data_IF_918959684967
#
_entry.id   IF_918959684967
#
_cell.length_a   1.000
_cell.length_b   1.000
_cell.length_c   1.000
_cell.angle_alpha   90.00
_cell.angle_beta   90.00
_cell.angle_gamma   90.00
#
_symmetry.space_group_name_H-M   'P 1'
#
loop_
_entity.id
_entity.type
_entity.pdbx_description
1 polymer ?
#
# COMPACT_ATOMS: atom_id res chain seq x y z
N UNK A 1 -17.23 -2.00 49.69
CA UNK A 1 -16.19 -0.94 48.74
C UNK A 1 -16.02 -1.60 47.49
N UNK A 2 -16.83 -0.94 46.38
CA UNK A 2 -16.67 -1.56 45.04
C UNK A 2 -15.81 -0.84 44.43
N UNK A 3 -14.76 -1.49 43.72
CA UNK A 3 -14.07 -1.23 42.74
C UNK A 3 -13.94 -1.82 41.67
N UNK A 4 -14.91 -1.24 40.46
CA UNK A 4 -14.85 -1.66 39.10
C UNK A 4 -13.42 -1.88 38.39
N UNK A 5 -13.42 -3.37 37.31
CA UNK A 5 -12.44 -3.56 36.98
C UNK A 5 -13.16 -3.06 35.40
N UNK A 6 -12.38 -2.22 34.69
CA UNK A 6 -12.89 -1.78 33.17
C UNK A 6 -11.96 -2.49 32.29
N UNK A 7 -12.63 -3.65 31.04
CA UNK A 7 -11.74 -4.43 30.38
C UNK A 7 -11.70 -3.21 29.41
N UNK A 8 -10.33 -3.40 29.27
CA UNK A 8 -9.88 -2.22 27.98
C UNK A 8 -9.87 -3.08 26.87
N UNK A 9 -10.75 -3.25 26.19
CA UNK A 9 -10.19 -3.65 24.61
C UNK A 9 -9.65 -2.61 23.69
N UNK A 10 -8.29 -2.51 23.02
CA UNK A 10 -7.60 -1.76 21.94
C UNK A 10 -6.91 -3.14 21.21
N UNK A 11 -7.33 -3.38 20.14
CA UNK A 11 -7.87 -2.36 18.85
C UNK A 11 -6.82 -1.35 18.14
N UNK A 12 -5.99 -1.96 16.89
CA UNK A 12 -5.44 -1.27 16.01
C UNK A 12 -5.17 -0.09 15.81
N UNK A 13 -4.09 0.26 16.02
CA UNK A 13 -3.01 1.74 15.79
C UNK A 13 -2.81 2.17 14.45
N UNK A 14 -3.72 2.56 13.45
CA UNK A 14 -3.20 3.25 12.40
C UNK A 14 -3.19 4.52 12.69
N UNK A 15 -2.41 5.50 12.19
CA UNK A 15 -2.33 6.85 12.15
C UNK A 15 -2.96 7.83 13.17
N UNK A 16 -1.66 8.83 13.47
CA UNK A 16 -2.20 10.11 13.42
C UNK A 16 -1.26 10.94 13.34
N UNK A 17 -1.11 11.70 12.19
CA UNK A 17 -0.59 12.89 12.08
C UNK A 17 -0.80 13.66 12.88
N UNK A 18 0.78 14.41 13.39
CA UNK A 18 1.24 15.56 14.05
C UNK A 18 1.05 17.15 13.10
N UNK A 19 -0.63 17.59 13.56
CA UNK A 19 -0.79 19.20 12.50
C UNK A 19 -0.09 19.95 13.20
N UNK A 20 1.46 20.24 13.34
CA UNK A 20 1.74 21.67 14.36
C UNK A 20 0.91 22.72 13.64
N UNK A 21 0.19 23.38 15.04
CA UNK A 21 -0.90 24.99 14.07
C UNK A 21 0.76 25.98 14.14
N UNK A 22 0.19 26.44 13.36
CA UNK A 22 0.71 27.93 13.46
C UNK A 22 -0.26 28.65 13.72
N UNK A 23 0.10 29.64 14.81
CA UNK A 23 -0.17 30.72 15.53
C UNK A 23 -0.86 31.91 14.21
N UNK A 24 -2.12 32.42 14.02
CA UNK A 24 -2.24 33.19 13.93
C UNK A 24 -2.32 34.48 14.36
N UNK A 25 -1.79 35.66 14.87
CA UNK A 25 -1.52 37.17 15.41
C UNK A 25 -3.08 37.55 14.86
N UNK A 26 -3.89 38.59 16.26
CA UNK A 26 -4.30 39.37 16.12
C UNK A 26 -3.90 40.60 14.99
N UNK A 27 -4.51 40.95 14.38
CA UNK A 27 -4.09 42.64 13.82
C UNK A 27 -5.62 43.19 14.27
N UNK A 28 -4.81 44.43 15.01
CA UNK A 28 -5.76 45.45 15.35
C UNK A 28 -6.71 46.26 14.93
N UNK A 29 -7.68 46.73 15.35
CA UNK A 29 -7.88 47.87 14.58
C UNK A 29 -7.74 49.39 14.71
N UNK A 30 -7.69 50.04 13.57
CA UNK A 30 -7.37 51.32 13.53
C UNK A 30 -8.67 51.83 12.23
N UNK A 31 -9.93 52.28 12.84
CA UNK A 31 -10.26 54.06 13.07
C UNK A 31 -10.07 54.58 12.12
N UNK A 32 -10.97 55.77 11.43
CA UNK A 32 -10.94 56.98 10.75
C UNK A 32 -10.23 57.35 9.75
N UNK A 33 -10.73 58.09 8.95
CA UNK A 33 -10.47 59.06 7.64
C UNK A 33 -11.28 59.13 6.90
N UNK A 34 -12.67 60.03 6.98
CA UNK A 34 -13.22 60.83 6.40
C UNK A 34 -12.48 61.34 5.34
N UNK A 35 -12.81 61.31 4.01
CA UNK A 35 -12.45 62.18 3.19
C UNK A 35 -13.39 62.36 1.64
N UNK A 36 -14.73 62.63 2.04
CA UNK A 36 -15.56 63.02 0.80
C UNK A 36 -14.47 63.80 -0.14
N UNK A 37 -14.95 63.74 -1.43
CA UNK A 37 -14.60 64.23 -2.44
C UNK A 37 -15.12 64.28 -4.09
N UNK A 38 -16.59 64.61 -4.04
CA UNK A 38 -16.74 64.61 -5.19
C UNK A 38 -16.15 64.61 -6.75
N UNK A 39 -16.20 63.69 -7.06
CA UNK A 39 -16.24 63.37 -8.63
C UNK A 39 -17.51 63.69 -9.60
N UNK A 40 -17.63 64.57 -10.13
CA UNK A 40 -18.94 64.39 -11.25
C UNK A 40 -18.97 63.49 -12.04
N UNK A 41 -20.16 62.61 -11.82
CA UNK A 41 -20.67 60.92 -13.28
C UNK A 41 -20.65 61.99 -14.59
N UNK A 42 -19.87 61.89 -15.45
CA UNK A 42 -20.33 62.04 -16.71
C UNK A 42 -20.47 60.98 -17.08
N UNK A 43 -22.05 60.25 -17.09
CA UNK A 43 -22.57 59.23 -17.67
C UNK A 43 -22.86 59.28 -19.06
N UNK A 44 -21.71 58.82 -19.90
CA UNK A 44 -21.57 57.76 -20.82
C UNK A 44 -22.53 57.11 -20.49
N UNK A 45 -23.30 56.96 -21.26
CA UNK A 45 -24.16 55.82 -21.38
C UNK A 45 -23.96 54.86 -22.76
N UNK A 46 -22.94 54.43 -22.54
CA UNK A 46 -22.29 52.90 -22.95
C UNK A 46 -23.33 52.35 -23.70
N UNK A 47 -24.23 52.44 -24.80
CA UNK A 47 -25.27 51.56 -25.01
C UNK A 47 -24.78 50.40 -25.09
N UNK A 48 -25.06 48.97 -24.66
CA UNK A 48 -24.41 47.17 -25.11
C UNK A 48 -24.70 47.38 -27.09
N UNK A 49 -23.47 47.24 -27.25
CA UNK A 49 -23.25 46.84 -28.58
C UNK A 49 -23.24 45.83 -28.35
N UNK A 50 -24.44 44.96 -29.20
CA UNK A 50 -24.55 43.46 -28.87
C UNK A 50 -22.91 42.85 -29.60
N UNK A 51 -21.85 42.67 -28.55
CA UNK A 51 -20.89 42.77 -29.44
C UNK A 51 -20.87 40.77 -29.41
N UNK A 52 -20.26 41.02 -31.14
CA UNK A 52 -20.75 39.29 -31.48
C UNK A 52 -19.57 38.81 -31.09
N UNK A 53 -19.74 37.47 -30.63
CA UNK A 53 -19.19 36.32 -30.20
C UNK A 53 -18.09 36.05 -30.99
N UNK A 54 -16.68 36.43 -31.01
CA UNK A 54 -15.67 36.19 -31.96
C UNK A 54 -14.74 35.53 -30.92
N UNK A 55 -13.69 34.81 -31.35
CA UNK A 55 -12.39 34.55 -31.00
C UNK A 55 -11.59 35.33 -30.31
N UNK A 56 -11.48 36.81 -31.06
CA UNK A 56 -11.02 38.23 -29.91
C UNK A 56 -11.56 38.32 -29.02
N UNK A 57 -12.72 38.42 -28.82
CA UNK A 57 -13.92 38.72 -27.92
C UNK A 57 -13.75 37.29 -26.70
N UNK A 58 -13.40 36.18 -26.61
CA UNK A 58 -13.70 35.24 -25.82
C UNK A 58 -12.34 35.58 -25.19
N UNK A 59 -11.02 35.50 -26.06
CA UNK A 59 -9.74 35.79 -24.74
C UNK A 59 -9.45 37.26 -24.46
N UNK A 60 -10.68 38.61 -24.94
CA UNK A 60 -10.85 39.43 -24.46
C UNK A 60 -11.39 39.16 -22.88
N UNK A 61 -12.33 38.16 -22.94
CA UNK A 61 -13.28 38.33 -21.64
C UNK A 61 -13.12 37.21 -20.44
N UNK A 62 -11.86 36.55 -20.33
CA UNK A 62 -10.92 35.76 -19.51
C UNK A 62 -10.34 36.64 -18.55
N UNK A 63 -10.25 37.94 -19.16
CA UNK A 63 -9.41 38.60 -18.53
C UNK A 63 -10.63 40.43 -17.47
N UNK A 64 -11.70 39.48 -17.60
CA UNK A 64 -12.88 40.49 -17.40
C UNK A 64 -13.81 40.09 -16.31
N UNK A 65 -14.07 41.19 -15.32
CA UNK A 65 -14.90 40.50 -13.96
C UNK A 65 -16.08 39.41 -14.70
N UNK A 66 -16.80 39.93 -15.32
CA UNK A 66 -17.93 39.45 -16.17
C UNK A 66 -17.53 38.38 -17.26
N UNK A 67 -16.46 37.60 -17.09
CA UNK A 67 -15.78 37.25 -18.53
C UNK A 67 -16.36 35.97 -18.07
N UNK A 68 -16.33 35.38 -17.26
CA UNK A 68 -17.00 33.99 -16.98
C UNK A 68 -18.04 33.48 -17.44
N UNK A 69 -19.25 34.83 -16.98
CA UNK A 69 -20.47 34.02 -17.48
C UNK A 69 -21.11 34.91 -18.82
N UNK A 70 -20.19 35.46 -19.14
CA UNK A 70 -19.94 35.82 -21.16
C UNK A 70 -19.63 34.51 -21.45
N UNK A 71 -18.10 34.08 -20.94
CA UNK A 71 -17.80 32.59 -22.24
C UNK A 71 -19.03 31.62 -21.37
N UNK A 72 -19.76 31.19 -20.48
CA UNK A 72 -20.50 29.84 -19.69
C UNK A 72 -21.95 30.62 -21.23
N UNK A 73 -22.19 32.14 -21.26
CA UNK A 73 -23.62 32.09 -22.37
C UNK A 73 -23.08 31.56 -23.57
N UNK A 74 -21.99 32.52 -23.76
CA UNK A 74 -21.15 31.78 -25.66
C UNK A 74 -21.10 30.05 -25.39
N UNK A 75 -20.89 29.72 -24.59
CA UNK A 75 -20.91 28.24 -24.39
C UNK A 75 -22.14 27.00 -24.65
N UNK A 76 -22.94 27.84 -23.71
CA UNK A 76 -24.11 27.42 -24.12
C UNK A 76 -24.91 27.27 -25.04
N UNK A 77 -24.77 28.59 -26.12
CA UNK A 77 -25.54 29.22 -27.04
C UNK A 77 -25.36 28.19 -28.50
N UNK A 78 -26.32 27.82 -28.44
CA UNK A 78 -26.41 26.24 -30.01
C UNK A 78 -26.26 27.35 -31.08
N UNK A 79 -26.55 28.09 -31.52
CA UNK A 79 -26.72 28.85 -32.30
C UNK A 79 -24.90 29.19 -33.03
N UNK A 80 -24.02 29.29 -32.17
CA UNK A 80 -22.79 29.05 -32.75
C UNK A 80 -21.61 27.97 -32.82
N UNK A 81 -20.97 28.47 -33.64
CA UNK A 81 -20.02 27.36 -34.38
C UNK A 81 -19.64 26.50 -32.96
N UNK A 82 -19.84 25.19 -33.21
CA UNK A 82 -19.00 24.48 -32.16
C UNK A 82 -17.94 24.84 -32.11
N UNK A 83 -16.76 25.42 -32.93
CA UNK A 83 -15.19 26.27 -33.25
C UNK A 83 -15.43 26.91 -31.82
N UNK A 84 -16.27 27.53 -31.60
CA UNK A 84 -16.54 29.34 -31.12
C UNK A 84 -17.19 28.78 -29.90
N UNK A 85 -18.02 27.87 -29.25
CA UNK A 85 -18.03 27.18 -28.52
C UNK A 85 -16.95 25.84 -27.33
N UNK A 86 -16.18 25.44 -28.18
CA UNK A 86 -15.24 24.88 -27.91
C UNK A 86 -14.10 25.94 -26.98
N UNK A 87 -13.69 26.99 -28.45
CA UNK A 87 -13.31 28.33 -27.48
C UNK A 87 -13.68 28.65 -26.18
N UNK A 88 -14.87 28.73 -25.78
CA UNK A 88 -15.61 29.57 -24.98
C UNK A 88 -15.30 28.63 -23.90
N UNK A 89 -15.48 27.35 -23.42
CA UNK A 89 -15.35 26.25 -22.78
C UNK A 89 -14.05 26.20 -22.90
N UNK A 90 -12.88 25.76 -23.40
CA UNK A 90 -11.74 25.80 -23.44
C UNK A 90 -10.97 27.41 -22.65
N UNK A 91 -11.22 28.15 -22.24
CA UNK A 91 -11.29 29.66 -21.66
C UNK A 91 -11.71 29.21 -20.28
N UNK A 92 -13.13 28.33 -20.02
CA UNK A 92 -13.71 28.46 -18.62
C UNK A 92 -12.71 27.63 -18.03
N UNK A 93 -12.30 26.79 -18.90
CA UNK A 93 -11.01 25.18 -18.20
C UNK A 93 -10.36 25.91 -17.59
N UNK A 94 -9.64 27.13 -18.15
CA UNK A 94 -8.30 27.84 -17.72
C UNK A 94 -8.92 28.96 -16.75
N UNK A 95 -9.81 29.18 -16.82
CA UNK A 95 -10.13 30.08 -15.28
C UNK A 95 -10.87 29.35 -13.98
N UNK A 96 -10.45 27.50 -14.70
CA UNK A 96 -10.79 26.37 -13.44
C UNK A 96 -12.07 26.62 -13.07
N UNK A 97 -13.06 26.29 -14.11
CA UNK A 97 -14.68 26.03 -14.20
C UNK A 97 -14.59 24.67 -15.24
N UNK A 98 -13.60 24.04 -15.46
CA UNK A 98 -14.33 22.45 -15.84
C UNK A 98 -15.20 21.82 -15.82
N UNK A 99 -15.71 21.85 -14.20
CA UNK A 99 -16.44 21.01 -14.12
C UNK A 99 -18.02 21.99 -14.75
N UNK A 100 -18.57 22.91 -14.80
CA UNK A 100 -19.18 23.63 -15.34
C UNK A 100 -19.09 23.14 -16.78
N UNK A 101 -17.98 23.21 -17.78
CA UNK A 101 -18.16 22.55 -18.87
C UNK A 101 -18.08 21.24 -18.86
N UNK A 102 -17.59 20.31 -18.03
CA UNK A 102 -18.22 18.64 -18.29
C UNK A 102 -19.61 18.43 -17.77
N UNK A 103 -19.85 19.07 -16.69
CA UNK A 103 -21.81 19.03 -16.39
C UNK A 103 -22.95 19.38 -17.80
N UNK A 104 -22.41 20.73 -18.63
CA UNK A 104 -23.09 20.87 -19.78
C UNK A 104 -22.71 19.34 -20.96
N UNK A 105 -21.50 19.52 -20.92
CA UNK A 105 -21.10 18.30 -22.29
C UNK A 105 -21.83 16.93 -21.64
N UNK A 106 -21.91 16.94 -20.73
CA UNK A 106 -22.68 15.86 -20.50
C UNK A 106 -24.17 15.57 -20.18
N UNK A 107 -24.76 16.55 -20.11
CA UNK A 107 -26.36 16.83 -20.68
C UNK A 107 -26.91 17.41 -21.76
N UNK A 108 -25.84 17.12 -22.48
CA UNK A 108 -26.07 17.70 -24.62
C UNK A 108 -26.27 15.91 -24.65
N UNK A 109 -27.75 16.56 -25.16
CA UNK A 109 -27.99 15.24 -26.84
C UNK A 109 -26.46 14.51 -27.39
N UNK A 110 -26.76 13.16 -27.56
CA UNK A 110 -25.53 12.81 -28.23
C UNK A 110 -25.18 13.21 -29.56
N UNK A 111 -26.47 13.38 -30.46
CA UNK A 111 -25.97 14.75 -31.89
C UNK A 111 -25.76 15.83 -31.82
N UNK A 112 -25.83 16.74 -30.55
CA UNK A 112 -25.08 18.23 -30.13
C UNK A 112 -23.78 17.81 -29.74
N UNK A 113 -23.54 16.79 -28.59
CA UNK A 113 -22.77 16.40 -27.94
C UNK A 113 -21.24 16.31 -28.84
N UNK A 114 -21.52 15.53 -29.94
CA UNK A 114 -20.78 14.85 -30.74
C UNK A 114 -19.65 16.11 -31.61
N UNK A 115 -20.46 16.68 -32.40
CA UNK A 115 -19.55 18.00 -33.33
C UNK A 115 -18.39 18.80 -31.97
N UNK A 116 -19.39 18.95 -30.66
CA UNK A 116 -18.91 20.14 -29.91
C UNK A 116 -17.57 19.42 -28.96
N UNK A 117 -17.64 18.12 -28.54
CA UNK A 117 -16.70 17.45 -28.37
C UNK A 117 -15.25 17.26 -29.40
N UNK A 118 -15.73 16.53 -30.76
CA UNK A 118 -14.52 17.07 -31.36
C UNK A 118 -14.19 18.08 -31.76
N UNK A 119 -14.65 19.29 -31.54
CA UNK A 119 -13.85 20.20 -31.43
C UNK A 119 -13.22 21.11 -30.00
N UNK A 120 -13.47 20.62 -29.08
CA UNK A 120 -12.82 20.68 -27.56
C UNK A 120 -11.51 19.89 -27.66
N UNK A 121 -11.61 18.39 -28.16
CA UNK A 121 -10.71 17.81 -28.70
C UNK A 121 -9.69 18.09 -29.32
N UNK A 122 -10.20 18.48 -30.51
CA UNK A 122 -8.75 19.15 -31.11
C UNK A 122 -8.28 20.39 -30.61
N UNK A 123 -8.95 21.48 -29.81
CA UNK A 123 -8.40 22.62 -29.25
C UNK A 123 -7.81 21.96 -28.10
N UNK A 124 -7.76 20.76 -27.11
CA UNK A 124 -7.05 21.01 -26.05
C UNK A 124 -5.71 20.09 -26.76
N UNK A 125 -5.55 19.10 -27.47
CA UNK A 125 -4.85 18.82 -27.69
C UNK A 125 -3.50 19.63 -29.12
N UNK A 126 -4.20 20.72 -29.55
CA UNK A 126 -3.79 21.66 -30.08
C UNK A 126 -2.69 22.34 -29.03
N UNK A 127 -3.57 22.57 -27.91
CA UNK A 127 -2.67 23.28 -26.89
C UNK A 127 -1.58 22.31 -26.01
N UNK A 128 -1.79 21.02 -25.93
CA UNK A 128 -0.51 20.00 -25.58
C UNK A 128 0.29 20.18 -26.45
N UNK A 129 0.26 19.67 -27.71
CA UNK A 129 1.09 20.10 -29.06
C UNK A 129 1.74 21.02 -28.90
N UNK A 130 1.69 22.25 -28.48
CA UNK A 130 2.39 23.31 -28.31
C UNK A 130 3.83 23.10 -27.35
N UNK A 131 3.35 22.19 -26.24
CA UNK A 131 4.70 21.95 -25.50
C UNK A 131 4.88 22.99 -24.69
N UNK A 132 3.94 23.93 -24.15
CA UNK A 132 3.99 24.91 -23.11
C UNK A 132 3.78 23.83 -21.89
N UNK A 133 5.04 24.56 -21.05
CA UNK A 133 4.84 23.88 -19.51
C UNK A 133 3.99 24.79 -18.34
N UNK A 134 3.28 24.13 -17.88
CA UNK A 134 2.65 25.07 -16.97
C UNK A 134 1.37 25.19 -16.84
N UNK A 135 -0.08 25.77 -15.89
CA UNK A 135 -1.04 25.81 -16.00
C UNK A 135 -1.39 25.46 -17.32
N UNK A 136 -1.91 25.99 -18.25
CA UNK A 136 -2.67 25.58 -19.53
C UNK A 136 -2.29 24.12 -20.14
N UNK A 137 -1.10 23.66 -19.98
CA UNK A 137 -1.05 22.29 -20.38
C UNK A 137 -1.46 21.28 -19.32
N UNK A 138 -1.34 21.55 -17.92
CA UNK A 138 -2.50 20.72 -17.19
C UNK A 138 -3.56 20.61 -17.13
N UNK A 139 -4.73 22.04 -17.30
CA UNK A 139 -6.02 22.44 -18.10
C UNK A 139 -6.16 21.25 -19.30
N UNK A 140 -5.32 21.49 -20.21
CA UNK A 140 -6.17 20.74 -21.22
C UNK A 140 -5.98 19.43 -20.95
N UNK A 141 -5.03 18.94 -19.94
CA UNK A 141 -4.49 17.41 -20.11
C UNK A 141 -5.79 16.67 -18.94
N UNK A 142 -5.89 17.77 -17.92
CA UNK A 142 -7.08 17.29 -17.02
C UNK A 142 -9.05 17.79 -17.97
N UNK A 143 -8.90 18.60 -18.97
CA UNK A 143 -10.10 18.62 -19.77
C UNK A 143 -10.28 17.49 -20.88
N UNK A 144 -9.03 16.63 -21.45
CA UNK A 144 -8.45 15.95 -22.53
C UNK A 144 -9.48 14.45 -21.59
N UNK A 145 -9.27 14.44 -19.92
CA UNK A 145 -9.47 13.16 -19.24
C UNK A 145 -10.96 13.42 -19.18
N UNK A 146 -11.61 14.52 -18.59
CA UNK A 146 -12.99 14.55 -18.45
C UNK A 146 -13.87 14.23 -20.09
N UNK A 147 -13.42 14.51 -21.49
CA UNK A 147 -13.66 14.54 -22.53
C UNK A 147 -13.75 13.13 -22.66
N UNK A 148 -13.02 12.09 -22.48
CA UNK A 148 -13.01 11.01 -23.04
C UNK A 148 -14.03 9.82 -23.23
N UNK A 149 -14.69 9.69 -21.98
CA UNK A 149 -15.92 8.82 -21.71
C UNK A 149 -16.68 9.22 -22.86
N UNK A 150 -17.20 10.80 -23.06
CA UNK A 150 -17.80 11.45 -24.23
C UNK A 150 -17.64 11.14 -25.93
N UNK A 151 -16.13 11.25 -25.64
CA UNK A 151 -15.42 11.10 -27.02
C UNK A 151 -16.15 9.83 -28.10
N UNK A 152 -16.01 10.07 -29.70
CA UNK A 152 -16.11 9.20 -30.28
C UNK A 152 -14.98 8.15 -30.09
N UNK A 153 -14.60 6.99 -31.00
CA UNK A 153 -13.30 5.84 -30.21
C UNK A 153 -12.23 6.38 -30.86
N UNK A 154 -12.15 6.73 -32.15
CA UNK A 154 -11.02 7.95 -32.89
C UNK A 154 -10.86 8.89 -32.35
N UNK A 155 -11.64 9.96 -31.42
CA UNK A 155 -11.35 10.90 -30.96
C UNK A 155 -10.29 10.18 -29.35
N UNK A 156 -11.32 9.42 -28.60
CA UNK A 156 -10.38 8.78 -27.63
C UNK A 156 -9.04 8.17 -27.87
N UNK A 157 -9.36 7.26 -28.54
CA UNK A 157 -7.61 6.83 -29.13
C UNK A 157 -6.76 8.19 -29.25
N UNK A 158 -7.39 9.60 -29.80
CA UNK A 158 -6.14 10.64 -30.28
C UNK A 158 -5.84 11.35 -28.31
N UNK A 159 -7.21 11.43 -27.79
CA UNK A 159 -6.90 11.67 -26.69
C UNK A 159 -6.04 10.51 -25.52
N UNK A 160 -5.76 9.35 -26.13
CA UNK A 160 -5.67 8.53 -25.01
C UNK A 160 -3.70 8.50 -25.02
N UNK A 161 -3.70 8.51 -26.31
CA UNK A 161 -2.14 8.75 -27.52
C UNK A 161 -1.38 10.00 -26.77
N UNK A 162 -2.34 11.10 -26.74
CA UNK A 162 -2.08 12.78 -26.49
C UNK A 162 -1.48 12.45 -24.67
N UNK A 163 -2.22 11.66 -23.91
CA UNK A 163 -2.27 11.77 -22.46
C UNK A 163 -1.32 10.74 -22.03
N UNK A 164 -0.87 9.69 -23.08
CA UNK A 164 0.34 8.90 -22.65
C UNK A 164 1.52 10.18 -22.84
N UNK A 165 2.07 10.52 -23.85
CA UNK A 165 2.62 11.61 -23.75
C UNK A 165 3.05 12.37 -23.19
N UNK A 166 2.22 12.78 -22.18
CA UNK A 166 2.21 13.88 -20.97
C UNK A 166 2.75 13.24 -20.05
N UNK A 167 2.23 11.71 -19.72
CA UNK A 167 2.56 10.65 -18.64
C UNK A 167 3.56 10.48 -18.86
N UNK A 168 4.02 9.99 -19.62
CA UNK A 168 5.75 9.74 -20.06
C UNK A 168 6.39 11.05 -20.06
N UNK A 169 6.37 11.93 -20.26
CA UNK A 169 7.26 13.72 -19.65
C UNK A 169 7.00 13.70 -18.26
N UNK A 170 6.06 13.53 -17.86
CA UNK A 170 6.13 14.11 -16.58
C UNK A 170 6.69 12.82 -15.47
N UNK A 171 6.50 11.51 -16.06
CA UNK A 171 7.21 10.16 -14.89
C UNK A 171 8.77 10.59 -15.30
N UNK A 172 9.40 11.30 -16.45
CA UNK A 172 10.66 11.41 -16.70
C UNK A 172 11.53 12.70 -16.07
N UNK A 173 10.41 13.14 -15.37
CA UNK A 173 11.38 14.23 -14.47
C UNK A 173 10.80 13.94 -12.75
N UNK A 174 11.95 14.10 -11.97
CA UNK A 174 12.59 13.31 -10.66
C UNK A 174 11.46 15.10 -9.61
N UNK A 175 10.84 14.38 -8.70
CA UNK A 175 10.15 14.90 -7.34
C UNK A 175 8.91 15.76 -7.97
N UNK A 176 8.10 15.10 -9.20
CA UNK A 176 7.38 16.19 -9.94
C UNK A 176 5.70 15.97 -9.45
N UNK A 177 6.37 14.13 -8.90
CA UNK A 177 5.13 13.70 -8.59
C UNK A 177 4.17 13.65 -7.69
N UNK A 178 4.52 14.73 -6.36
CA UNK A 178 4.24 14.46 -5.25
C UNK A 178 2.59 15.24 -5.05
N UNK A 179 2.16 15.95 -6.24
CA UNK A 179 0.94 16.05 -6.43
C UNK A 179 -0.33 15.39 -7.27
N UNK A 180 0.33 14.32 -7.80
CA UNK A 180 -0.14 13.49 -9.05
C UNK A 180 -1.58 12.72 -8.87
N UNK A 181 -2.19 12.63 -8.28
CA UNK A 181 -3.29 11.97 -7.84
C UNK A 181 -4.18 12.04 -9.62
N UNK A 182 -3.74 12.61 -10.07
CA UNK A 182 -4.19 12.95 -11.69
C UNK A 182 -3.68 11.88 -12.58
N UNK A 183 -2.38 11.97 -12.29
CA UNK A 183 -1.84 11.11 -12.79
C UNK A 183 -2.21 9.45 -12.76
N UNK A 184 -2.44 8.81 -12.14
CA UNK A 184 -2.29 7.35 -11.42
C UNK A 184 -4.21 7.35 -12.36
N UNK A 185 -5.02 8.27 -11.71
CA UNK A 185 -5.84 8.30 -12.48
C UNK A 185 -5.83 7.94 -14.22
N UNK A 186 -5.48 8.83 -14.76
CA UNK A 186 -4.96 8.82 -16.33
C UNK A 186 -4.60 7.29 -16.64
N UNK A 187 -3.42 7.05 -15.75
CA UNK A 187 -2.90 5.54 -15.99
C UNK A 187 -3.95 4.90 -15.76
N UNK A 188 -4.78 4.45 -14.76
CA UNK A 188 -5.58 3.30 -14.79
C UNK A 188 -6.64 3.76 -15.26
N UNK A 189 -7.55 4.37 -15.87
CA UNK A 189 -8.35 4.56 -17.22
C UNK A 189 -7.74 4.35 -18.44
N UNK A 190 -6.56 4.09 -18.93
CA UNK A 190 -5.66 4.13 -20.44
C UNK A 190 -5.78 2.78 -19.91
N UNK A 191 -5.67 2.07 -19.17
CA UNK A 191 -5.34 0.67 -18.27
C UNK A 191 -4.42 0.21 -19.01
N UNK A 192 -4.55 -1.22 -19.71
CA UNK A 192 -3.52 -1.92 -20.32
C UNK A 192 -2.71 -1.22 -21.68
N UNK A 193 -3.24 -0.09 -22.48
CA UNK A 193 -2.28 0.84 -23.46
C UNK A 193 -1.50 1.72 -22.97
N UNK A 194 -1.38 1.71 -21.51
CA UNK A 194 -0.35 2.55 -21.06
C UNK A 194 0.48 1.70 -20.78
N UNK A 195 0.99 0.69 -20.85
CA UNK A 195 2.06 -0.68 -19.78
C UNK A 195 2.91 -0.51 -20.65
N UNK A 196 3.28 -0.50 -22.28
CA UNK A 196 4.44 -0.16 -23.12
C UNK A 196 5.31 1.00 -22.80
N UNK A 197 4.36 1.90 -22.64
CA UNK A 197 5.30 3.60 -22.07
C UNK A 197 5.44 3.12 -20.63
N UNK A 198 5.25 2.95 -19.70
CA UNK A 198 5.56 2.46 -18.05
C UNK A 198 6.76 1.41 -18.57
N UNK A 199 6.77 0.26 -18.98
CA UNK A 199 8.00 -0.52 -19.29
C UNK A 199 9.03 0.09 -19.88
N UNK A 200 8.78 0.91 -20.37
CA UNK A 200 9.81 1.81 -21.47
C UNK A 200 10.46 2.90 -20.13
N UNK A 201 9.89 3.06 -19.39
CA UNK A 201 10.37 4.46 -18.05
C UNK A 201 11.07 3.39 -17.07
N UNK A 202 10.93 1.93 -17.00
CA UNK A 202 11.59 1.57 -16.48
C UNK A 202 12.89 1.01 -16.56
N UNK A 203 13.52 1.63 -18.27
CA UNK A 203 15.19 1.39 -18.37
C UNK A 203 15.80 2.57 -18.18
N UNK A 204 14.88 4.30 -17.53
CA UNK A 204 15.69 5.23 -17.43
C UNK A 204 16.08 5.69 -15.86
N UNK A 205 17.15 6.33 -15.76
CA UNK A 205 17.96 5.87 -14.67
C UNK A 205 17.08 7.18 -13.49
N UNK A 206 16.57 8.55 -14.28
CA UNK A 206 15.76 9.60 -13.25
C UNK A 206 14.18 8.93 -12.79
N UNK A 207 13.97 7.77 -13.65
CA UNK A 207 12.80 7.68 -13.48
C UNK A 207 12.03 7.13 -12.00
N UNK A 208 11.02 7.33 -11.61
CA UNK A 208 10.41 7.21 -10.35
C UNK A 208 10.10 5.32 -10.45
N UNK A 209 10.94 4.68 -10.29
CA UNK A 209 10.78 2.98 -10.45
C UNK A 209 9.32 2.62 -9.52
N UNK A 210 9.90 3.24 -8.05
CA UNK A 210 8.91 2.35 -7.20
C UNK A 210 6.94 2.80 -7.26
N UNK A 211 7.03 3.84 -7.63
CA UNK A 211 5.53 4.16 -8.79
C UNK A 211 5.03 3.57 -9.58
N UNK A 212 6.03 3.85 -11.14
CA UNK A 212 5.97 3.29 -12.22
C UNK A 212 5.55 1.85 -11.51
N UNK A 213 6.33 0.54 -10.76
CA UNK A 213 6.13 -0.68 -10.74
C UNK A 213 4.59 -0.53 -9.35
N UNK A 214 3.96 0.06 -9.32
CA UNK A 214 2.49 0.06 -8.35
C UNK A 214 1.71 0.75 -9.64
N UNK A 215 1.81 1.21 -10.22
CA UNK A 215 1.16 1.74 -12.16
C UNK A 215 1.20 0.19 -12.69
N UNK A 216 2.35 -0.67 -13.14
CA UNK A 216 2.51 -1.64 -13.37
C UNK A 216 1.63 -3.21 -12.95
N UNK A 217 1.76 -2.26 -11.64
CA UNK A 217 0.87 -3.78 -10.71
C UNK A 217 -0.56 -3.66 -11.12
N UNK A 218 -1.21 -2.35 -11.25
CA UNK A 218 -2.54 -1.92 -11.33
C UNK A 218 -3.21 -2.43 -13.23
N UNK A 219 -2.04 -1.93 -14.09
CA UNK A 219 -2.82 -2.04 -15.39
C UNK A 219 -2.01 -2.74 -16.41
N UNK A 220 -0.55 -3.11 -15.81
CA UNK A 220 0.29 -4.15 -16.44
C UNK A 220 -0.65 -6.05 -16.64
N UNK A 221 0.28 -6.57 -17.15
CA UNK A 221 0.34 -7.91 -17.12
C UNK A 221 1.39 -8.44 -17.01
N UNK A 222 1.43 -9.80 -16.70
CA UNK A 222 2.42 -10.48 -15.76
C UNK A 222 3.73 -10.06 -17.11
N UNK A 223 3.88 -10.47 -18.10
CA UNK A 223 4.68 -10.25 -19.57
C UNK A 223 4.80 -8.54 -19.27
N UNK A 224 4.10 -7.79 -19.14
CA UNK A 224 5.13 -5.98 -19.07
C UNK A 224 5.28 -5.80 -17.78
N UNK A 225 4.90 -6.39 -16.24
CA UNK A 225 5.36 -6.79 -15.17
C UNK A 225 7.64 -7.13 -15.09
N UNK A 226 7.23 -8.69 -15.70
CA UNK A 226 8.25 -9.48 -16.39
C UNK A 226 9.48 -8.44 -16.99
N UNK A 227 9.54 -7.46 -18.17
CA UNK A 227 9.96 -6.67 -19.19
C UNK A 227 10.62 -5.61 -18.65
N UNK A 228 9.65 -5.36 -17.72
CA UNK A 228 9.66 -3.94 -16.95
C UNK A 228 11.06 -4.36 -15.54
N UNK A 229 10.83 -5.72 -15.32
CA UNK A 229 11.71 -6.41 -13.99
C UNK A 229 12.96 -6.26 -15.00
N UNK A 230 13.05 -6.80 -15.82
CA UNK A 230 14.39 -7.00 -16.78
C UNK A 230 14.96 -5.28 -16.85
N UNK A 231 14.44 -4.72 -17.51
CA UNK A 231 14.76 -3.37 -17.52
C UNK A 231 15.67 -2.79 -16.58
N UNK A 232 14.51 -2.93 -15.76
CA UNK A 232 15.26 -2.40 -14.44
C UNK A 232 16.49 -3.02 -13.75
N UNK A 233 16.74 -4.59 -13.93
CA UNK A 233 17.53 -5.30 -13.08
C UNK A 233 18.72 -4.68 -14.00
N UNK A 234 18.85 -4.76 -15.36
CA UNK A 234 20.11 -3.95 -16.12
C UNK A 234 20.48 -2.52 -15.60
N UNK A 235 19.40 -1.89 -15.23
CA UNK A 235 20.03 -0.64 -14.65
C UNK A 235 20.32 -0.31 -13.36
N UNK A 236 20.29 -1.39 -12.69
CA UNK A 236 19.96 -1.69 -10.92
C UNK A 236 21.49 -1.18 -10.84
N UNK A 237 22.51 -1.34 -11.88
CA UNK A 237 24.10 -1.08 -11.55
C UNK A 237 24.31 0.34 -11.47
N UNK A 238 23.78 0.92 -11.75
CA UNK A 238 24.08 2.66 -11.88
C UNK A 238 22.85 3.29 -10.87
N UNK A 239 22.38 2.55 -10.46
CA UNK A 239 21.29 3.43 -9.23
C UNK A 239 21.73 3.47 -7.74
N UNK A 240 21.13 4.38 -7.14
CA UNK A 240 22.58 4.06 -5.87
C UNK A 240 21.48 3.11 -5.30
N UNK A 241 21.89 2.08 -4.68
CA UNK A 241 20.83 0.63 -3.65
C UNK A 241 20.17 1.32 -2.44
N UNK A 242 20.94 2.52 -2.18
CA UNK A 242 20.03 3.21 -1.10
C UNK A 242 18.97 4.01 -0.66
N UNK A 243 18.32 4.21 -2.32
CA UNK A 243 17.19 4.34 -2.48
C UNK A 243 16.26 3.18 -2.24
N UNK A 244 15.53 3.38 -1.35
CA UNK A 244 14.53 1.83 -1.05
C UNK A 244 13.59 1.89 -1.88
N UNK A 245 13.50 2.46 -3.07
CA UNK A 245 12.77 2.33 -4.09
C UNK A 245 13.10 1.45 -5.40
N UNK A 246 14.73 1.15 -5.65
CA UNK A 246 15.02 -0.25 -6.29
C UNK A 246 14.03 -0.66 -5.61
N UNK A 247 14.49 -1.15 -4.11
CA UNK A 247 14.07 -2.72 -4.15
C UNK A 247 12.51 -2.66 -3.93
N UNK A 248 11.83 -1.97 -3.71
CA UNK A 248 10.40 -2.10 -3.82
C UNK A 248 9.49 -2.20 -5.41
N UNK A 249 10.43 -1.39 -6.02
CA UNK A 249 10.17 -1.67 -7.43
C UNK A 249 10.32 -2.84 -7.98
N UNK A 250 11.47 -3.75 -7.75
CA UNK A 250 11.67 -4.79 -7.96
C UNK A 250 10.64 -6.24 -7.41
N UNK A 251 10.39 -6.13 -5.96
CA UNK A 251 9.55 -7.08 -5.36
C UNK A 251 7.95 -6.70 -5.78
N UNK A 252 7.52 -5.67 -6.59
CA UNK A 252 6.50 -5.45 -6.87
C UNK A 252 6.38 -5.84 -8.04
N UNK A 253 7.04 -5.78 -9.09
CA UNK A 253 7.18 -6.35 -10.23
C UNK A 253 7.03 -7.86 -10.31
N UNK A 254 8.36 -8.31 -9.57
CA UNK A 254 8.31 -9.61 -9.28
C UNK A 254 8.72 -10.31 -10.78
N UNK A 255 8.64 -11.20 -11.26
CA UNK A 255 8.72 -12.23 -12.32
C UNK A 255 10.23 -12.55 -12.34
N UNK A 256 10.86 -13.68 -13.36
CA UNK A 256 12.22 -14.30 -13.37
C UNK A 256 13.31 -13.42 -12.84
N UNK A 257 13.28 -12.68 -13.20
CA UNK A 257 14.78 -11.39 -13.55
C UNK A 257 14.86 -10.97 -12.01
N UNK A 258 13.61 -10.18 -11.59
CA UNK A 258 13.81 -9.66 -10.72
C UNK A 258 13.66 -10.76 -9.19
N UNK A 259 13.77 -11.60 -9.31
CA UNK A 259 13.51 -12.84 -8.37
C UNK A 259 14.99 -13.18 -8.32
N UNK A 260 15.76 -14.01 -9.59
CA UNK A 260 17.26 -14.07 -9.20
C UNK A 260 17.93 -13.30 -9.43
N UNK A 261 17.94 -11.71 -9.05
CA UNK A 261 18.63 -10.50 -8.57
C UNK A 261 18.40 -10.74 -7.65
N UNK A 262 16.91 -10.53 -6.57
CA UNK A 262 17.09 -10.64 -5.21
C UNK A 262 17.41 -11.57 -4.49
N UNK A 263 16.96 -12.62 -5.11
CA UNK A 263 17.68 -13.53 -4.54
C UNK A 263 19.36 -13.92 -4.29
N UNK A 264 19.85 -13.27 -5.66
CA UNK A 264 21.58 -13.10 -5.51
C UNK A 264 21.78 -12.47 -4.37
N UNK A 265 21.15 -10.99 -4.12
CA UNK A 265 21.24 -9.95 -3.57
C UNK A 265 21.16 -10.54 -1.73
N UNK A 266 20.21 -10.95 -1.61
CA UNK A 266 20.34 -12.05 -0.19
C UNK A 266 21.26 -12.87 0.02
N UNK A 267 22.14 -13.62 -0.81
CA UNK A 267 23.24 -14.86 -0.53
C UNK A 267 24.27 -13.97 -0.98
N UNK A 268 24.44 -12.35 -1.39
CA UNK A 268 25.99 -12.53 -1.59
C UNK A 268 26.20 -10.78 -0.97
N UNK A 269 25.47 -9.62 -0.73
CA UNK A 269 25.01 -8.50 -0.31
C UNK A 269 25.51 -8.13 1.21
N UNK A 270 26.16 -7.11 1.64
CA UNK A 270 26.23 -6.87 2.94
C UNK A 270 24.93 -6.65 3.28
N UNK A 271 24.69 -6.84 4.74
CA UNK A 271 23.68 -7.77 5.21
C UNK A 271 22.37 -6.62 5.37
N UNK A 272 22.25 -5.36 5.23
CA UNK A 272 21.76 -4.26 5.01
C UNK A 272 20.87 -4.40 3.66
N UNK A 273 21.23 -4.84 2.68
CA UNK A 273 21.00 -5.00 1.31
C UNK A 273 20.20 -5.99 1.26
N UNK A 274 21.24 -7.17 1.81
CA UNK A 274 20.35 -8.65 1.66
C UNK A 274 19.12 -8.50 2.61
N UNK A 275 18.92 -7.87 4.10
CA UNK A 275 17.58 -7.62 4.20
C UNK A 275 16.53 -6.56 3.53
N UNK A 276 17.23 -5.70 2.66
CA UNK A 276 16.16 -5.17 1.64
C UNK A 276 15.71 -5.94 0.70
N UNK A 277 16.60 -6.49 0.13
CA UNK A 277 16.49 -7.76 -0.67
C UNK A 277 14.93 -8.63 -0.56
N UNK A 278 15.08 -8.76 1.09
CA UNK A 278 14.72 -10.08 1.27
C UNK A 278 13.01 -9.62 1.32
N UNK A 279 12.77 -8.11 2.35
CA UNK A 279 11.65 -7.63 2.23
C UNK A 279 11.31 -7.30 0.71
N UNK A 280 12.24 -7.15 -0.20
CA UNK A 280 11.51 -7.12 -1.39
C UNK A 280 10.95 -8.40 -2.19
N UNK A 281 11.16 -9.30 -1.78
CA UNK A 281 10.84 -10.63 -1.97
C UNK A 281 9.46 -10.99 -1.10
N UNK A 282 9.01 -10.34 -0.16
CA UNK A 282 7.73 -10.19 0.64
C UNK A 282 6.56 -9.38 -0.29
N UNK A 283 6.60 -9.00 -0.99
CA UNK A 283 5.80 -7.87 -1.74
C UNK A 283 5.14 -8.45 -2.55
N UNK A 284 5.81 -9.75 -3.26
CA UNK A 284 5.10 -10.18 -3.84
C UNK A 284 5.30 -11.55 -4.04
N UNK A 285 4.86 -12.53 -3.11
CA UNK A 285 5.01 -13.91 -2.53
C UNK A 285 4.59 -14.75 -4.05
N UNK A 286 5.63 -15.82 -3.83
CA UNK A 286 5.13 -16.75 -4.72
C UNK A 286 5.85 -18.45 -4.71
N UNK A 287 4.80 -19.23 -4.56
CA UNK A 287 5.10 -20.72 -3.93
C UNK A 287 6.24 -21.26 -4.24
N UNK A 288 7.39 -20.75 -5.36
CA UNK A 288 8.87 -20.76 -5.51
C UNK A 288 9.77 -20.13 -4.73
N UNK A 289 9.26 -19.45 -3.74
CA UNK A 289 10.06 -19.09 -3.28
C UNK A 289 10.35 -19.76 -1.71
N UNK A 290 9.38 -20.96 -1.23
CA UNK A 290 9.48 -21.18 0.15
C UNK A 290 10.71 -21.78 0.52
N UNK A 291 11.34 -22.92 -0.63
CA UNK A 291 12.36 -23.63 -0.25
C UNK A 291 13.48 -22.82 -0.10
N UNK A 292 13.74 -21.79 -1.03
CA UNK A 292 14.99 -20.84 -1.00
C UNK A 292 14.42 -19.97 0.89
N UNK A 293 13.77 -19.31 0.74
CA UNK A 293 12.98 -19.32 2.34
C UNK A 293 13.64 -19.46 3.31
N UNK A 294 13.26 -21.17 3.74
CA UNK A 294 13.45 -21.83 4.38
C UNK A 294 14.70 -22.39 4.62
N UNK A 295 15.68 -22.55 3.41
CA UNK A 295 17.05 -22.59 3.26
C UNK A 295 17.68 -21.13 3.59
N UNK A 296 17.79 -20.28 3.87
CA UNK A 296 18.07 -19.01 4.36
C UNK A 296 17.63 -18.42 5.35
N UNK A 297 16.70 -18.83 5.89
CA UNK A 297 15.90 -18.94 7.21
C UNK A 297 17.17 -19.79 8.47
N UNK A 298 17.55 -21.05 8.32
CA UNK A 298 17.89 -22.16 8.94
C UNK A 298 19.64 -21.86 8.94
N UNK A 299 20.17 -21.12 7.66
CA UNK A 299 21.73 -20.49 7.50
C UNK A 299 22.53 -20.03 8.70
N UNK A 300 23.14 -20.37 9.52
CA UNK A 300 23.43 -19.72 10.93
C UNK A 300 24.72 -18.66 10.29
N UNK A 301 24.82 -18.65 8.96
CA UNK A 301 26.18 -17.69 8.48
C UNK A 301 25.45 -16.56 8.25
N UNK A 302 24.17 -16.65 8.20
CA UNK A 302 23.41 -15.78 7.34
C UNK A 302 22.72 -14.61 8.87
N UNK A 303 23.38 -13.44 8.80
CA UNK A 303 22.79 -12.18 9.66
C UNK A 303 21.24 -12.71 10.16
N UNK A 304 21.04 -12.11 11.38
CA UNK A 304 20.02 -12.44 12.16
C UNK A 304 18.67 -11.58 11.86
N UNK A 305 19.00 -10.37 11.17
CA UNK A 305 17.87 -9.40 10.73
C UNK A 305 17.68 -10.14 9.37
N UNK A 306 18.35 -11.17 8.31
CA UNK A 306 17.92 -11.41 7.44
C UNK A 306 17.49 -12.89 7.18
N UNK A 307 17.94 -13.57 8.45
CA UNK A 307 16.93 -14.95 8.54
C UNK A 307 15.43 -14.40 9.37
N UNK A 308 15.19 -13.43 10.12
CA UNK A 308 13.79 -12.70 10.28
C UNK A 308 13.11 -12.69 9.05
N UNK A 309 13.72 -11.33 8.02
CA UNK A 309 12.78 -11.38 6.77
C UNK A 309 12.66 -12.65 5.87
N UNK A 310 13.77 -14.07 6.53
CA UNK A 310 13.15 -15.19 5.61
C UNK A 310 12.07 -15.87 6.11
N UNK A 311 11.73 -15.70 7.16
CA UNK A 311 10.70 -16.04 8.27
C UNK A 311 9.60 -15.79 8.04
N UNK A 312 9.79 -14.50 7.83
CA UNK A 312 8.36 -13.46 7.17
C UNK A 312 8.11 -13.85 5.79
N UNK A 313 8.93 -14.30 5.22
CA UNK A 313 8.98 -14.60 3.27
C UNK A 313 8.32 -16.17 3.80
N UNK A 314 8.55 -17.04 4.23
CA UNK A 314 8.10 -18.57 4.40
C UNK A 314 6.66 -18.46 4.82
N UNK A 315 6.37 -17.56 6.20
CA UNK A 315 4.92 -17.02 6.66
C UNK A 315 4.37 -16.82 5.31
N UNK A 316 4.25 -16.00 4.20
CA UNK A 316 3.73 -15.54 3.41
C UNK A 316 3.88 -15.92 2.11
N UNK A 317 4.10 -16.65 1.91
CA UNK A 317 4.74 -17.11 0.40
C UNK A 317 4.26 -18.70 -0.24
N UNK A 318 4.11 -19.42 0.73
CA UNK A 318 3.25 -20.52 0.63
C UNK A 318 2.20 -21.00 1.59
N UNK A 319 1.65 -19.89 2.33
CA UNK A 319 0.63 -20.56 3.23
C UNK A 319 0.99 -22.10 4.01
N UNK A 320 0.23 -22.86 4.17
CA UNK A 320 0.58 -24.31 4.61
C UNK A 320 1.72 -25.30 3.21
N UNK A 321 2.30 -24.69 2.42
CA UNK A 321 3.30 -25.36 1.52
C UNK A 321 4.00 -25.58 2.26
N UNK A 322 4.89 -24.68 3.08
CA UNK A 322 5.82 -24.29 4.05
C UNK A 322 5.75 -25.47 5.22
N UNK A 323 4.42 -25.70 5.99
CA UNK A 323 4.66 -26.41 6.72
C UNK A 323 5.64 -27.90 7.18
N UNK A 324 5.73 -28.97 5.94
CA UNK A 324 6.96 -29.79 6.04
C UNK A 324 7.90 -29.14 6.63
N UNK A 325 8.56 -27.95 5.70
CA UNK A 325 10.02 -27.45 5.71
C UNK A 325 10.02 -26.47 7.22
N UNK A 326 9.18 -25.85 8.06
CA UNK A 326 9.14 -25.21 9.53
C UNK A 326 9.59 -26.24 9.87
N UNK A 327 8.56 -28.15 10.19
CA UNK A 327 8.49 -28.94 10.64
C UNK A 327 10.02 -29.31 10.79
N UNK A 328 11.22 -29.70 9.38
CA UNK A 328 11.95 -30.03 9.75
C UNK A 328 13.05 -29.36 10.39
N UNK A 329 12.95 -27.87 10.24
CA UNK A 329 13.91 -27.14 10.51
C UNK A 329 14.09 -27.24 12.23
N UNK A 330 12.80 -27.29 12.49
CA UNK A 330 12.83 -27.35 13.89
C UNK A 330 13.57 -28.68 14.51
N UNK A 331 13.22 -29.78 14.09
CA UNK A 331 13.98 -30.95 14.24
C UNK A 331 15.47 -30.22 14.41
N UNK A 332 16.28 -30.18 13.08
CA UNK A 332 17.79 -30.21 12.20
C UNK A 332 18.56 -29.04 12.89
N UNK A 333 17.76 -27.87 13.86
CA UNK A 333 18.57 -26.60 13.00
C UNK A 333 18.84 -26.54 15.16
N UNK A 334 20.17 -26.29 15.04
CA UNK A 334 20.98 -26.08 16.50
C UNK A 334 20.53 -25.13 17.20
N UNK A 335 19.85 -24.08 16.20
CA UNK A 335 20.27 -22.66 16.84
C UNK A 335 18.57 -22.67 17.77
N UNK A 336 18.43 -22.43 18.83
CA UNK A 336 17.26 -22.35 19.66
C UNK A 336 16.60 -21.28 19.35
N UNK A 337 17.22 -20.33 19.15
CA UNK A 337 15.83 -18.94 18.40
C UNK A 337 15.41 -19.06 17.04
N UNK A 338 16.33 -20.06 16.18
CA UNK A 338 15.80 -20.77 15.10
C UNK A 338 14.86 -21.25 14.92
N UNK A 339 14.86 -22.00 15.82
CA UNK A 339 13.57 -23.23 16.17
C UNK A 339 12.14 -22.45 16.58
N UNK A 340 12.51 -21.15 17.79
CA UNK A 340 11.68 -20.60 18.48
C UNK A 340 10.82 -19.93 17.30
N UNK A 341 11.56 -19.17 16.65
CA UNK A 341 11.12 -18.68 15.31
C UNK A 341 10.42 -19.14 14.36
N UNK A 342 10.71 -20.46 13.58
CA UNK A 342 10.17 -21.22 12.70
C UNK A 342 9.09 -22.02 13.14
N UNK A 343 8.96 -22.12 14.85
CA UNK A 343 7.33 -22.48 15.26
C UNK A 343 6.50 -21.09 15.19
N UNK A 344 6.91 -20.51 15.72
CA UNK A 344 5.88 -19.18 15.25
C UNK A 344 5.13 -18.70 13.67
N UNK A 345 6.32 -19.05 12.74
CA UNK A 345 6.24 -19.23 11.92
C UNK A 345 5.29 -20.18 11.27
N UNK A 346 5.39 -21.92 12.04
CA UNK A 346 4.80 -22.80 11.97
C UNK A 346 3.02 -22.21 12.07
N UNK A 347 2.78 -21.73 13.22
CA UNK A 347 1.36 -21.11 13.93
C UNK A 347 0.91 -20.25 12.81
N UNK A 348 1.68 -19.22 12.13
CA UNK A 348 1.02 -18.43 11.26
C UNK A 348 0.47 -18.97 10.56
N UNK A 349 0.60 -20.13 9.43
CA UNK A 349 0.45 -20.77 8.27
C UNK A 349 -0.32 -21.84 8.43
N UNK A 350 0.03 -22.64 9.58
CA UNK A 350 -0.93 -23.87 10.15
C UNK A 350 -2.32 -23.35 11.43
N UNK A 351 -2.09 -22.41 11.64
CA UNK A 351 -3.10 -21.80 13.38
C UNK A 351 -3.20 -22.83 13.97
N UNK A 352 -3.49 -23.04 14.41
CA UNK A 352 -4.48 -23.94 15.89
C UNK A 352 -3.79 -25.58 15.46
N UNK A 353 -3.44 -26.16 14.43
CA UNK A 353 -3.26 -27.38 13.79
C UNK A 353 -1.97 -27.37 13.91
N UNK A 354 -1.02 -26.29 13.60
CA UNK A 354 0.53 -26.53 13.55
C UNK A 354 0.47 -26.90 15.10
N UNK A 355 -0.29 -26.63 16.40
CA UNK A 355 0.69 -26.50 17.72
C UNK A 355 1.39 -27.63 17.90
N UNK A 356 0.56 -29.01 18.01
CA UNK A 356 0.70 -30.48 18.17
C UNK A 356 2.00 -30.79 17.21
N UNK A 357 1.90 -30.63 16.05
CA UNK A 357 2.82 -31.55 14.93
C UNK A 357 4.56 -30.21 15.33
N UNK A 358 4.17 -28.79 15.70
CA UNK A 358 5.49 -28.27 16.12
C UNK A 358 5.75 -28.56 17.68
N UNK A 359 5.20 -28.39 18.75
CA UNK A 359 5.90 -29.11 19.97
C UNK A 359 6.45 -30.37 19.60
N UNK A 360 6.01 -31.40 18.84
CA UNK A 360 6.55 -32.44 18.49
C UNK A 360 7.98 -32.35 18.01
N UNK A 361 8.06 -31.17 17.48
CA UNK A 361 9.12 -31.38 16.57
C UNK A 361 10.59 -30.91 16.96
N UNK A 362 10.45 -30.00 18.23
CA UNK A 362 11.49 -30.16 19.30
C UNK A 362 12.18 -31.40 19.67
N UNK A 363 13.85 -30.99 19.56
CA UNK A 363 14.52 -32.24 20.05
C UNK A 363 14.50 -32.55 21.60
N UNK A 364 13.00 -33.43 21.98
CA UNK A 364 13.08 -33.98 23.48
C UNK A 364 14.41 -33.76 24.37
N UNK A 365 15.91 -34.07 23.96
CA UNK A 365 16.84 -33.52 24.86
C UNK A 365 17.55 -32.26 24.80
N UNK A 366 16.84 -31.28 24.28
CA UNK A 366 16.86 -29.69 24.09
C UNK A 366 17.14 -29.03 25.64
N UNK A 367 18.02 -28.04 25.93
CA UNK A 367 17.65 -27.52 27.27
C UNK A 367 16.69 -26.22 27.11
N UNK A 368 15.91 -26.22 27.83
CA UNK A 368 14.78 -24.86 27.50
C UNK A 368 15.16 -24.03 28.50
N UNK A 369 14.99 -22.28 28.25
CA UNK A 369 14.71 -21.81 29.38
C UNK A 369 13.73 -21.37 29.40
N UNK A 370 13.41 -21.02 30.89
CA UNK A 370 12.21 -20.41 31.18
C UNK A 370 11.55 -19.53 30.61
N UNK A 371 11.98 -18.65 30.39
CA UNK A 371 11.83 -17.12 29.49
C UNK A 371 11.57 -17.40 28.35
N UNK A 372 12.66 -17.85 27.85
CA UNK A 372 12.21 -18.43 26.31
C UNK A 372 10.94 -19.23 25.87
N UNK A 373 10.55 -20.43 26.61
CA UNK A 373 9.19 -21.10 26.66
C UNK A 373 8.24 -20.40 26.77
N UNK A 374 7.83 -19.66 27.73
CA UNK A 374 7.24 -18.88 27.96
C UNK A 374 7.16 -17.35 26.63
N UNK A 375 8.13 -16.71 26.39
CA UNK A 375 7.66 -16.00 25.53
C UNK A 375 7.38 -16.22 24.12
N UNK A 376 8.08 -17.36 23.67
CA UNK A 376 8.60 -18.01 22.42
C UNK A 376 7.10 -19.04 22.18
N UNK A 377 6.79 -19.99 23.14
CA UNK A 377 6.24 -21.06 22.67
C UNK A 377 4.82 -20.75 23.26
N UNK A 378 4.62 -20.24 24.31
CA UNK A 378 3.38 -19.95 25.53
C UNK A 378 2.93 -18.67 24.78
N UNK A 379 3.19 -17.94 24.87
CA UNK A 379 2.93 -16.53 24.20
C UNK A 379 2.23 -16.82 22.99
N UNK A 380 3.15 -17.16 21.73
CA UNK A 380 2.70 -16.98 20.20
C UNK A 380 1.39 -18.31 20.08
N UNK A 381 1.53 -19.41 20.99
CA UNK A 381 0.43 -20.42 21.01
C UNK A 381 -0.52 -19.64 22.03
N UNK A 382 -1.18 -18.64 22.55
CA UNK A 382 -1.86 -17.87 23.43
C UNK A 382 -2.30 -16.99 22.86
N UNK A 383 -1.85 -16.64 21.71
CA UNK A 383 -2.23 -15.20 21.16
C UNK A 383 -3.11 -16.03 19.55
N UNK A 384 -3.45 -17.26 19.72
CA UNK A 384 -4.55 -17.88 18.88
C UNK A 384 -5.85 -18.12 19.58
N UNK A 385 -5.87 -18.17 20.69
CA UNK A 385 -7.36 -17.31 21.82
C UNK A 385 -7.77 -19.01 21.63
N UNK A 386 -9.39 -18.85 21.86
CA UNK A 386 -10.01 -19.73 21.86
C UNK A 386 -9.95 -21.12 20.60
N UNK A 387 -9.58 -20.47 19.65
CA UNK A 387 -9.31 -21.38 18.31
C UNK A 387 -8.09 -22.22 18.60
N UNK A 388 -7.13 -22.15 19.94
CA UNK A 388 -6.10 -23.20 19.96
C UNK A 388 -7.02 -24.18 21.45
N UNK A 389 -8.26 -23.38 22.23
CA UNK A 389 -8.38 -23.93 23.77
C UNK A 389 -8.12 -25.61 22.92
N UNK A 390 -9.33 -26.35 22.08
CA UNK A 390 -9.28 -27.96 21.88
C UNK A 390 -8.17 -27.95 21.99
N UNK A 391 -7.20 -27.72 21.00
CA UNK A 391 -5.76 -28.52 20.53
C UNK A 391 -5.17 -28.53 21.97
N UNK A 392 -5.10 -27.24 22.60
CA UNK A 392 -3.52 -26.91 23.98
C UNK A 392 -4.27 -28.10 25.10
N UNK A 393 -6.15 -28.33 25.16
CA UNK A 393 -6.62 -29.53 25.84
C UNK A 393 -5.89 -30.87 25.66
N UNK A 394 -5.87 -31.16 24.51
CA UNK A 394 -5.67 -32.04 23.57
C UNK A 394 -3.88 -32.46 24.00
N UNK A 395 -3.61 -31.53 23.90
CA UNK A 395 -1.38 -31.60 24.52
C UNK A 395 -1.35 -32.30 26.03
N UNK A 396 -2.34 -31.85 26.96
CA UNK A 396 -2.17 -32.71 28.23
C UNK A 396 -2.45 -33.96 28.48
N UNK A 397 -2.70 -34.70 27.11
CA UNK A 397 -2.54 -36.15 27.10
C UNK A 397 -1.22 -36.28 26.17
N UNK A 398 -0.44 -35.61 25.95
CA UNK A 398 0.55 -35.72 25.06
C UNK A 398 1.40 -37.00 25.81
N UNK A 399 2.18 -37.77 25.03
CA UNK A 399 3.84 -38.09 25.66
C UNK A 399 4.63 -37.62 25.66
N UNK A 400 4.68 -36.60 25.36
CA UNK A 400 6.20 -35.44 25.24
C UNK A 400 5.92 -34.58 25.99
N UNK A 401 6.74 -34.53 26.89
CA UNK A 401 7.17 -33.58 28.02
C UNK A 401 6.50 -32.18 27.67
N UNK A 402 7.15 -31.61 27.08
CA UNK A 402 6.89 -30.07 26.01
C UNK A 402 5.71 -29.69 25.81
N UNK A 403 5.10 -30.46 25.06
CA UNK A 403 3.95 -30.27 24.82
C UNK A 403 2.78 -30.20 25.82
N UNK A 404 3.22 -31.41 26.84
CA UNK A 404 1.90 -31.19 28.25
C UNK A 404 2.52 -29.91 29.15
N UNK A 405 4.09 -29.61 29.19
CA UNK A 405 4.52 -28.39 29.88
C UNK A 405 3.48 -26.99 29.28
N UNK A 406 3.82 -26.74 28.22
CA UNK A 406 3.26 -25.71 26.98
C UNK A 406 1.72 -25.44 27.20
N UNK A 407 1.22 -26.82 27.29
CA UNK A 407 -0.23 -26.92 27.21
C UNK A 407 -0.66 -26.86 28.74
N UNK A 408 -0.39 -26.96 29.70
CA UNK A 408 -0.50 -26.38 30.82
C UNK A 408 -0.05 -24.98 31.29
N UNK A 409 1.02 -24.00 30.57
CA UNK A 409 0.86 -22.97 30.78
C UNK A 409 -0.03 -21.77 29.68
N UNK A 410 -0.35 -22.49 28.56
CA UNK A 410 -0.98 -21.91 27.69
C UNK A 410 -2.29 -22.08 28.32
N UNK A 411 -3.03 -22.85 28.94
CA UNK A 411 -4.25 -22.42 30.02
C UNK A 411 -4.44 -22.22 31.00
N UNK A 412 -3.08 -21.50 31.46
CA UNK A 412 -2.92 -20.27 32.65
C UNK A 412 -3.21 -19.13 31.95
N UNK A 413 -2.72 -19.12 30.63
CA UNK A 413 -3.28 -17.32 30.14
C UNK A 413 -4.85 -17.75 29.27
N UNK A 414 -5.27 -18.85 28.55
CA UNK A 414 -6.40 -19.02 28.06
C UNK A 414 -7.78 -19.67 28.75
N UNK A 415 -6.96 -20.38 29.35
CA UNK A 415 -8.22 -21.18 29.92
C UNK A 415 -9.17 -21.24 31.02
N UNK A 416 -10.10 -22.03 31.59
CA UNK A 416 -11.22 -21.20 32.29
C UNK A 416 -11.11 -22.39 33.46
N UNK A 417 -12.18 -22.13 34.62
CA UNK A 417 -12.73 -23.53 35.75
C UNK A 417 -13.22 -24.78 35.28
N UNK A 418 -13.07 -24.62 33.71
CA UNK A 418 -13.47 -25.76 33.51
C UNK A 418 -12.26 -26.91 32.97
N UNK A 419 -11.42 -26.41 32.90
CA UNK A 419 -9.89 -26.92 32.68
C UNK A 419 -9.24 -27.50 34.26
N UNK A 420 -9.85 -27.00 35.48
CA UNK A 420 -9.50 -27.38 36.56
C UNK A 420 -9.20 -29.24 36.41
N UNK A 421 -9.87 -29.69 36.09
CA UNK A 421 -10.33 -30.96 36.76
C UNK A 421 -9.31 -32.21 35.48
N UNK A 422 -8.93 -31.30 33.87
CA UNK A 422 -7.88 -31.88 33.41
C UNK A 422 -6.46 -31.66 34.20
N UNK A 423 -6.53 -30.40 34.04
CA UNK A 423 -4.89 -29.99 34.67
C UNK A 423 -4.41 -30.49 36.44
N UNK A 424 -5.28 -30.91 37.45
CA UNK A 424 -5.62 -32.30 38.73
C UNK A 424 -4.90 -33.61 38.32
N UNK A 425 -5.93 -34.07 36.90
CA UNK A 425 -5.66 -34.91 36.50
C UNK A 425 -3.70 -35.42 36.39
N UNK A 426 -3.29 -33.86 35.71
CA UNK A 426 -1.73 -34.27 35.72
C UNK A 426 -0.79 -34.22 37.05
N UNK A 427 -1.58 -33.83 38.30
CA UNK A 427 -0.74 -34.11 39.67
C UNK A 427 0.37 -34.64 40.00
N UNK A 428 0.03 -36.17 39.26
CA UNK A 428 1.43 -36.99 39.55
C UNK A 428 2.15 -37.31 38.21
N UNK A 429 2.05 -36.29 36.88
CA UNK A 429 3.25 -36.43 36.09
C UNK A 429 4.48 -35.81 36.21
N UNK A 430 5.36 -36.37 36.94
CA UNK A 430 6.94 -36.62 37.05
C UNK A 430 7.49 -35.91 35.40
N UNK A 431 7.01 -35.63 34.56
CA UNK A 431 7.95 -34.98 33.52
C UNK A 431 8.33 -33.85 33.70
N UNK A 432 9.81 -33.56 33.59
CA UNK A 432 10.51 -32.45 33.68
C UNK A 432 11.56 -32.42 32.15
N UNK A 433 11.37 -31.04 32.22
CA UNK A 433 12.49 -30.33 31.31
C UNK A 433 13.58 -29.83 31.44
N UNK A 434 14.49 -29.84 30.32
CA UNK A 434 16.44 -29.88 30.95
C UNK A 434 16.04 -28.01 30.93
N UNK A 435 16.65 -27.41 31.87
CA UNK A 435 16.99 -25.85 31.76
C UNK A 435 16.08 -25.05 32.55
N UNK A 436 14.87 -25.85 32.45
CA UNK A 436 14.31 -25.16 33.51
C UNK A 436 15.06 -25.28 34.79
N UNK A 437 14.72 -23.58 35.56
CA UNK A 437 15.54 -23.11 37.19
C UNK A 437 15.01 -24.17 38.25
N UNK A 438 13.87 -24.29 38.07
CA UNK A 438 13.14 -25.18 39.83
C UNK A 438 13.05 -26.43 39.90
N UNK A 439 13.66 -27.14 38.69
CA UNK A 439 13.84 -28.30 38.30
C UNK A 439 12.06 -29.04 38.65
N UNK A 440 10.79 -28.27 38.45
CA UNK A 440 9.93 -28.87 38.56
C UNK A 440 8.96 -29.50 37.61
N UNK A 441 8.07 -30.49 37.93
CA UNK A 441 7.70 -31.30 37.29
C UNK A 441 6.16 -31.16 36.44
N UNK A 442 6.08 -31.53 35.53
CA UNK A 442 4.55 -30.97 34.69
C UNK A 442 3.09 -30.77 35.94
N UNK A 443 3.50 -31.81 36.65
CA UNK A 443 2.16 -31.89 37.62
C UNK A 443 2.38 -30.87 38.53
N UNK A 444 3.15 -30.46 39.46
CA UNK A 444 3.87 -29.13 40.06
C UNK A 444 3.13 -28.12 39.46
N UNK A 445 3.58 -27.97 38.01
CA UNK A 445 2.67 -26.74 37.16
C UNK A 445 1.55 -27.11 37.29
N UNK A 446 1.51 -28.07 36.26
CA UNK A 446 -0.22 -28.63 36.32
C UNK A 446 -1.12 -27.89 37.87
N UNK A 447 -0.88 -28.59 38.66
CA UNK A 447 -1.44 -28.16 39.89
C UNK A 447 -1.47 -26.74 41.06
N UNK A 448 -0.48 -25.84 40.44
CA UNK A 448 -0.67 -24.33 40.29
C UNK A 448 -1.03 -23.86 39.58
N UNK A 449 -1.04 -24.13 38.59
CA UNK A 449 -2.30 -23.61 37.59
C UNK A 449 -3.62 -24.26 37.84
N UNK A 450 -3.95 -24.71 37.77
CA UNK A 450 -5.38 -25.60 38.84
C UNK A 450 -5.83 -24.53 39.68
N UNK A 451 -5.27 -24.21 40.60
CA UNK A 451 -5.05 -23.07 41.81
C UNK A 451 -5.65 -22.21 41.16
N UNK A 452 -4.60 -21.40 40.37
CA UNK A 452 -4.91 -20.38 40.02
C UNK A 452 -6.26 -19.54 38.90
N UNK A 453 -7.26 -20.63 37.98
CA UNK A 453 -7.61 -21.12 37.06
C UNK A 453 -8.95 -21.15 38.45
N UNK A 454 -9.30 -21.94 39.35
CA UNK A 454 -10.10 -22.04 40.28
C UNK A 454 -10.40 -21.00 41.09
N UNK A 455 -9.42 -19.72 41.22
CA UNK A 455 -9.62 -18.93 42.05
C UNK A 455 -10.07 -17.45 41.34
N UNK A 456 -9.85 -17.44 39.82
CA UNK A 456 -10.64 -16.87 38.54
C UNK A 456 -12.26 -16.93 38.36
N UNK A 457 -12.87 -17.93 38.67
CA UNK A 457 -14.36 -18.06 38.98
C UNK A 457 -14.80 -18.24 39.86
#
# INVERSE_FOLDING_TARGET
>A
MTKASVSSIAGCSWMRSTAAGSRRAPRCLRLRGSLWLLWAVGATVMLPACEKVTSESIERWKGTVKGPDKLEDAFEDASLAPALRAEAAAALVSLGRSEVVNQHVAALSPEARAPLVSALVARHLETLGRGEQGQPTQDARDALFGLRDLARETERQAIDRALLTVVEAQLQKPGQLGASASLNKIVEALGASAAPVLVSLMGKPAAPHAEIADLLTKVGSEDHRAQASEALVALAPKLSPESGDLWRALGLLGGPAALAYLKRQVDGAPWQRAQQAARALQLRPQPSLGAFALERADDPKMHGNVREEMFGLAEICCGRGTEPGLLALLRRTPNPLARYRAYEALLHVAGPEGIGPGLEAFPEKASYEADDLTEFLVKDTARLGAAAHGTVVDLLNAHNVLKRWVGVLVLEQIGSAEDVPRLEGLARDKGRLKGLPSGRSVGEEASRVARHLAKGA
#
